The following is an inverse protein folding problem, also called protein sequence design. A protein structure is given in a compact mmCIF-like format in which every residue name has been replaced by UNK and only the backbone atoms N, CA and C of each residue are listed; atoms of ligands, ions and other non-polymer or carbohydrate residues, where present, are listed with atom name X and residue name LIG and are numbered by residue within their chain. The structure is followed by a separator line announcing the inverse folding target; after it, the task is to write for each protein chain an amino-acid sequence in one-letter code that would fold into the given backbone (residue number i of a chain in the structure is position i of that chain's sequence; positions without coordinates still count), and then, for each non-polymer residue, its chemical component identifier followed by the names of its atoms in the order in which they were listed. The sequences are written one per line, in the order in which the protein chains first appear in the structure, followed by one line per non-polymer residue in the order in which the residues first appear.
data_IF_965407274757
#
_entry.id   IF_965407274757
#
_cell.length_a   1.000
_cell.length_b   1.000
_cell.length_c   1.000
_cell.angle_alpha   90.00
_cell.angle_beta   90.00
_cell.angle_gamma   90.00
#
_symmetry.space_group_name_H-M   'P 1'
#
loop_
_entity.id
_entity.type
_entity.pdbx_description
1 polymer ?
#
# COMPACT_ATOMS: atom_id res chain seq x y z
N UNK A 1 -40.12 36.98 -60.80
CA UNK A 1 -39.30 35.69 -60.34
C UNK A 1 -39.05 35.61 -58.84
N UNK A 2 -39.86 35.12 -58.34
CA UNK A 2 -39.59 34.96 -57.00
C UNK A 2 -37.87 34.11 -56.36
N UNK A 3 -37.28 34.45 -55.73
CA UNK A 3 -36.06 33.30 -55.43
C UNK A 3 -37.04 33.06 -53.81
N UNK A 4 -37.18 31.63 -53.68
CA UNK A 4 -37.44 30.71 -52.74
C UNK A 4 -36.55 31.09 -51.49
N UNK A 5 -37.20 31.37 -50.58
CA UNK A 5 -35.99 31.41 -49.32
C UNK A 5 -36.34 30.48 -48.37
N UNK A 6 -35.36 29.56 -48.28
CA UNK A 6 -35.34 28.34 -47.49
C UNK A 6 -34.93 28.63 -45.92
N UNK A 7 -36.22 28.62 -45.27
CA UNK A 7 -35.71 28.61 -43.51
C UNK A 7 -35.36 27.64 -43.24
N UNK A 8 -34.11 27.38 -42.65
CA UNK A 8 -33.73 26.17 -41.98
C UNK A 8 -34.00 26.48 -40.66
N UNK A 9 -35.45 26.08 -40.02
CA UNK A 9 -35.71 26.21 -38.65
C UNK A 9 -34.52 25.34 -37.87
N UNK A 10 -32.83 25.67 -36.75
CA UNK A 10 -32.52 25.52 -35.62
C UNK A 10 -33.04 25.02 -35.06
N UNK A 11 -34.05 24.04 -34.45
CA UNK A 11 -34.68 23.64 -33.07
C UNK A 11 -33.20 23.20 -31.88
N UNK A 12 -32.95 24.54 -31.60
CA UNK A 12 -31.72 24.55 -30.45
C UNK A 12 -32.74 23.66 -29.27
N UNK A 13 -32.55 22.18 -28.76
CA UNK A 13 -32.75 21.86 -28.10
C UNK A 13 -31.99 22.28 -27.00
N UNK A 14 -32.26 22.55 -25.44
CA UNK A 14 -31.23 23.01 -24.59
C UNK A 14 -30.94 21.57 -23.57
N UNK A 15 -29.88 21.00 -23.74
CA UNK A 15 -29.51 19.54 -23.45
C UNK A 15 -29.28 20.57 -21.62
N UNK A 16 -29.84 20.10 -21.34
CA UNK A 16 -29.61 20.43 -19.37
C UNK A 16 -28.37 19.45 -19.45
N UNK A 17 -27.15 19.06 -19.16
CA UNK A 17 -26.10 18.71 -18.54
C UNK A 17 -26.25 18.69 -16.88
N UNK A 18 -27.15 17.46 -16.98
CA UNK A 18 -26.95 17.05 -15.62
C UNK A 18 -25.82 16.16 -15.80
N UNK A 19 -24.83 16.64 -14.93
CA UNK A 19 -22.87 16.01 -14.52
C UNK A 19 -24.26 14.64 -13.23
N UNK A 20 -24.92 14.04 -13.62
CA UNK A 20 -24.77 13.11 -12.43
C UNK A 20 -23.61 12.20 -12.20
N UNK A 21 -22.78 12.44 -10.69
CA UNK A 21 -21.54 11.88 -10.42
C UNK A 21 -22.07 10.39 -10.22
N UNK A 22 -21.46 9.66 -10.50
CA UNK A 22 -21.15 8.32 -10.62
C UNK A 22 -20.69 7.54 -9.30
N UNK A 23 -21.77 7.23 -8.84
CA UNK A 23 -21.96 6.46 -7.47
C UNK A 23 -21.53 4.92 -7.47
N UNK A 24 -20.61 4.08 -6.24
CA UNK A 24 -20.86 2.78 -6.03
C UNK A 24 -22.49 2.32 -5.72
N UNK A 25 -22.71 1.45 -6.52
CA UNK A 25 -24.22 0.65 -6.04
C UNK A 25 -24.75 0.53 -4.35
N UNK A 26 -25.46 0.54 -4.24
CA UNK A 26 -25.49 1.27 -3.09
C UNK A 26 -25.74 -0.34 -1.75
N UNK A 27 -25.64 -1.25 -2.63
CA UNK A 27 -25.68 -2.52 -2.23
C UNK A 27 -24.04 -2.57 -2.16
N UNK A 28 -23.23 -2.40 -2.64
CA UNK A 28 -21.74 -2.89 -2.67
C UNK A 28 -21.42 -2.62 -1.52
N UNK A 29 -22.06 -1.98 -0.05
CA UNK A 29 -20.83 -2.15 1.34
C UNK A 29 -22.04 -3.22 1.96
N UNK A 30 -21.05 -4.11 2.69
CA UNK A 30 -21.63 -5.18 3.63
C UNK A 30 -22.31 -4.46 4.84
N UNK A 31 -22.98 -4.86 5.61
CA UNK A 31 -23.65 -4.09 6.66
C UNK A 31 -22.62 -4.31 8.10
N UNK A 32 -22.48 -2.98 8.26
CA UNK A 32 -21.48 -2.50 9.19
C UNK A 32 -21.76 -2.89 10.83
N UNK A 33 -21.24 -3.14 11.79
CA UNK A 33 -21.59 -3.54 13.05
C UNK A 33 -21.56 -1.92 13.44
N UNK A 34 -22.94 -1.80 14.16
CA UNK A 34 -22.64 -0.34 15.18
C UNK A 34 -21.42 0.04 16.32
N UNK A 35 -21.28 -1.38 16.75
CA UNK A 35 -20.04 -1.12 17.73
C UNK A 35 -19.19 -2.48 17.90
N UNK A 36 -18.04 -2.24 18.16
CA UNK A 36 -16.46 -3.27 18.33
C UNK A 36 -16.85 -4.23 19.32
N UNK A 37 -16.67 -5.79 18.88
CA UNK A 37 -16.98 -6.68 20.06
C UNK A 37 -16.43 -6.61 21.27
N UNK A 38 -15.20 -6.31 20.83
CA UNK A 38 -14.15 -6.59 21.85
C UNK A 38 -13.47 -5.45 22.28
N UNK A 39 -14.24 -3.98 21.98
CA UNK A 39 -14.13 -2.80 22.76
C UNK A 39 -14.22 -2.41 24.05
N UNK A 40 -14.92 -3.28 24.65
CA UNK A 40 -15.06 -3.22 26.66
C UNK A 40 -13.69 -2.45 27.23
N UNK A 41 -12.84 -3.22 26.36
CA UNK A 41 -11.59 -3.10 27.35
C UNK A 41 -11.02 -1.50 27.37
N UNK A 42 -11.06 -0.72 25.95
CA UNK A 42 -10.82 0.25 25.46
C UNK A 42 -11.78 1.70 26.19
N UNK A 43 -11.22 3.08 26.24
CA UNK A 43 -12.46 4.20 26.64
C UNK A 43 -12.84 4.25 25.48
N UNK A 44 -14.35 4.67 24.50
CA UNK A 44 -14.47 5.21 23.64
C UNK A 44 -14.63 6.26 23.83
N UNK A 45 -13.84 6.80 22.31
CA UNK A 45 -13.50 8.02 22.15
C UNK A 45 -14.91 9.06 21.64
N UNK A 46 -15.11 10.22 22.42
CA UNK A 46 -16.31 11.57 22.11
C UNK A 46 -15.79 12.11 20.58
N UNK A 47 -14.19 12.44 20.99
CA UNK A 47 -13.50 13.21 19.89
C UNK A 47 -12.70 12.22 19.16
N UNK A 48 -12.53 12.63 17.56
CA UNK A 48 -11.62 12.30 16.32
C UNK A 48 -10.38 13.02 16.97
N UNK A 49 -9.12 11.60 17.50
CA UNK A 49 -8.14 11.76 18.11
C UNK A 49 -7.36 11.73 16.65
N UNK A 50 -6.44 12.70 16.28
CA UNK A 50 -5.07 12.65 15.20
C UNK A 50 -4.74 11.17 15.02
N UNK A 51 -4.56 10.34 14.65
CA UNK A 51 -3.37 9.21 14.62
C UNK A 51 -2.99 8.63 13.12
N UNK A 52 -2.88 9.54 12.44
CA UNK A 52 -1.79 10.50 11.53
C UNK A 52 -0.61 10.39 11.73
N UNK A 53 0.15 10.47 12.97
CA UNK A 53 1.66 10.07 13.50
C UNK A 53 1.07 9.54 14.99
N UNK A 54 0.51 8.53 14.57
CA UNK A 54 0.55 7.35 16.28
C UNK A 54 1.41 7.04 16.42
N UNK A 55 2.58 6.89 15.97
CA UNK A 55 4.14 6.13 16.69
C UNK A 55 4.35 7.11 17.91
N UNK A 56 4.07 8.88 17.48
CA UNK A 56 4.08 9.65 18.76
C UNK A 56 3.52 9.58 20.48
N UNK A 57 2.84 8.49 19.77
CA UNK A 57 2.28 7.63 21.50
C UNK A 57 3.13 7.04 21.89
N UNK A 58 3.95 6.14 21.42
CA UNK A 58 4.86 5.42 21.99
C UNK A 58 6.47 6.04 22.77
N UNK A 59 6.20 7.49 22.93
CA UNK A 59 7.49 8.05 23.42
C UNK A 59 8.56 7.90 23.42
N UNK A 60 9.18 7.66 22.05
CA UNK A 60 10.28 7.55 21.81
C UNK A 60 10.63 7.84 20.19
N UNK A 61 11.80 9.21 20.68
CA UNK A 61 12.12 10.00 19.79
C UNK A 61 13.26 9.47 18.93
N UNK A 62 13.65 8.38 18.87
CA UNK A 62 13.98 7.56 17.82
C UNK A 62 13.56 6.75 16.73
N UNK A 63 12.14 6.03 17.16
CA UNK A 63 10.81 5.64 16.29
C UNK A 63 10.65 6.65 15.41
N UNK A 64 10.24 7.93 16.14
CA UNK A 64 9.55 8.68 15.41
C UNK A 64 10.73 9.32 14.17
N UNK A 65 11.85 9.78 14.93
CA UNK A 65 13.18 9.84 13.35
C UNK A 65 13.16 8.88 12.58
N UNK A 66 13.57 7.62 12.76
CA UNK A 66 13.28 6.45 12.25
C UNK A 66 12.06 6.52 10.56
N UNK A 67 10.54 6.71 11.56
CA UNK A 67 9.59 6.51 10.77
C UNK A 67 9.35 7.78 10.16
N UNK A 68 9.71 9.29 10.10
CA UNK A 68 10.01 10.29 9.36
C UNK A 68 10.81 10.16 8.26
N UNK A 69 12.01 9.82 8.68
CA UNK A 69 12.91 9.51 7.77
C UNK A 69 12.56 8.78 6.97
N UNK A 70 11.99 7.20 6.72
CA UNK A 70 11.19 5.89 5.88
C UNK A 70 10.30 6.64 4.79
N UNK A 71 9.54 7.46 5.85
CA UNK A 71 8.63 8.65 5.08
C UNK A 71 8.44 9.35 3.91
N UNK A 72 9.70 9.82 4.12
CA UNK A 72 10.25 11.06 3.22
C UNK A 72 11.60 10.68 2.06
N UNK A 73 11.91 9.27 2.92
CA UNK A 73 13.19 8.94 1.55
C UNK A 73 12.84 7.69 1.01
N UNK A 74 12.18 6.81 1.70
CA UNK A 74 11.50 4.89 0.67
C UNK A 74 11.07 5.39 -0.28
N UNK A 75 11.86 4.39 -1.65
CA UNK A 75 11.63 4.16 -3.05
C UNK A 75 10.39 3.72 -3.24
N UNK A 76 9.56 2.99 -2.04
CA UNK A 76 7.77 2.52 -2.53
C UNK A 76 7.25 3.66 -2.05
N UNK A 77 7.23 4.90 -1.44
CA UNK A 77 6.52 6.01 -1.44
C UNK A 77 6.70 6.92 -2.66
N UNK A 78 8.44 6.87 -3.24
CA UNK A 78 8.51 8.01 -4.51
C UNK A 78 7.95 6.84 -5.81
N UNK A 79 7.37 5.71 -5.80
CA UNK A 79 7.08 4.57 -6.63
C UNK A 79 5.39 4.78 -6.97
N UNK A 80 4.66 5.08 -5.22
CA UNK A 80 3.52 5.32 -5.14
C UNK A 80 3.15 6.55 -5.79
N UNK A 81 3.68 7.41 -5.20
CA UNK A 81 3.82 9.56 -5.76
C UNK A 81 3.93 9.26 -7.43
N UNK A 82 4.60 8.92 -8.12
CA UNK A 82 4.91 8.37 -9.64
C UNK A 82 3.43 7.97 -10.23
N UNK A 83 3.07 6.71 -9.79
CA UNK A 83 1.92 5.79 -9.96
C UNK A 83 0.89 7.47 -9.97
N UNK A 84 0.58 8.27 -9.20
CA UNK A 84 -0.35 9.19 -9.33
C UNK A 84 0.11 10.56 -10.50
N UNK A 85 1.13 10.58 -10.88
CA UNK A 85 1.33 11.04 -11.86
C UNK A 85 1.20 10.49 -13.05
N UNK A 86 1.48 9.35 -13.56
CA UNK A 86 1.43 8.33 -14.37
C UNK A 86 -0.50 8.48 -14.68
N UNK A 87 -1.00 8.34 -13.30
CA UNK A 87 -2.99 8.31 -14.02
C UNK A 87 -3.11 9.44 -14.17
N UNK A 88 -2.97 10.61 -13.61
CA UNK A 88 -3.13 11.82 -14.55
C UNK A 88 -2.36 12.26 -15.85
N UNK A 89 -1.67 11.72 -16.10
CA UNK A 89 -1.16 11.62 -17.64
C UNK A 89 -1.82 11.02 -18.65
N UNK A 90 -2.53 9.66 -18.19
CA UNK A 90 -3.36 8.56 -18.91
C UNK A 90 -5.01 9.28 -18.83
N UNK A 91 -5.01 9.86 -17.75
CA UNK A 91 -6.26 10.72 -17.97
C UNK A 91 -6.38 12.10 -18.86
N UNK A 92 -5.54 12.70 -18.77
CA UNK A 92 -5.16 13.37 -20.06
C UNK A 92 -5.47 12.99 -21.51
N UNK A 93 -4.71 11.85 -21.46
CA UNK A 93 -4.64 10.75 -22.47
C UNK A 93 -6.10 10.80 -23.66
N UNK A 94 -7.14 9.95 -22.02
CA UNK A 94 -8.37 9.78 -22.10
C UNK A 94 -9.24 10.87 -22.64
N UNK A 95 -8.92 12.41 -21.88
CA UNK A 95 -9.67 13.83 -22.24
C UNK A 95 -9.29 14.17 -23.48
N UNK A 96 -8.22 13.87 -24.29
CA UNK A 96 -7.91 14.00 -25.81
C UNK A 96 -9.33 14.33 -26.59
N UNK A 97 -9.87 12.61 -25.78
CA UNK A 97 -10.66 11.96 -27.18
C UNK A 97 -12.16 12.45 -26.96
N UNK A 98 -12.35 14.19 -26.27
CA UNK A 98 -13.06 14.80 -26.16
C UNK A 98 -12.96 16.11 -27.03
N UNK A 99 -11.97 16.22 -27.53
CA UNK A 99 -11.25 17.04 -28.58
C UNK A 99 -10.93 16.67 -29.84
N UNK A 100 -11.45 17.65 -30.97
CA UNK A 100 -10.76 16.97 -32.21
C UNK A 100 -8.94 17.03 -32.29
N UNK A 101 -8.93 15.68 -33.21
CA UNK A 101 -7.38 15.39 -33.27
C UNK A 101 -7.30 16.22 -34.64
N UNK A 102 -6.19 16.91 -34.99
CA UNK A 102 -5.38 17.30 -36.20
C UNK A 102 -4.00 16.56 -36.87
N UNK A 103 -4.12 16.24 -37.41
CA UNK A 103 -2.82 15.71 -38.13
C UNK A 103 -2.78 16.26 -39.47
N UNK A 104 -1.22 16.21 -39.85
CA UNK A 104 -0.64 16.76 -40.73
C UNK A 104 -0.51 15.22 -41.92
N UNK A 105 -0.44 15.05 -43.43
CA UNK A 105 0.46 14.07 -43.89
C UNK A 105 1.02 14.78 -45.55
N UNK A 106 1.81 14.27 -45.84
CA UNK A 106 2.32 14.61 -46.71
C UNK A 106 2.31 13.25 -47.61
N UNK A 107 1.96 13.07 -48.96
CA UNK A 107 2.10 12.13 -49.74
C UNK A 107 2.77 12.02 -51.17
N UNK A 108 3.14 11.30 -51.60
CA UNK A 108 3.24 11.46 -53.23
C UNK A 108 3.04 10.01 -53.70
N UNK A 109 2.28 10.25 -54.63
CA UNK A 109 1.24 9.21 -55.16
C UNK A 109 1.90 8.86 -57.04
N UNK A 110 2.76 7.57 -57.35
CA UNK A 110 2.60 7.68 -58.59
C UNK A 110 1.96 5.98 -59.46
N UNK A 111 0.98 6.56 -60.00
CA UNK A 111 0.25 5.61 -60.50
C UNK A 111 0.41 5.68 -62.26
N UNK A 112 0.58 4.37 -62.29
CA UNK A 112 0.98 4.18 -63.58
C UNK A 112 -0.09 3.32 -64.55
N UNK A 113 -0.87 3.48 -65.46
CA UNK A 113 -1.80 2.95 -66.53
C UNK A 113 -1.78 2.04 -67.36
N UNK A 114 -2.01 0.87 -68.23
CA UNK A 114 -1.82 0.76 -69.25
C UNK A 114 -2.87 -0.29 -69.57
N UNK A 115 -3.47 -0.04 -70.28
CA UNK A 115 -4.84 -0.70 -71.24
C UNK A 115 -4.29 -0.73 -72.67
N UNK A 116 -4.98 -1.97 -72.93
CA UNK A 116 -4.75 -2.38 -74.33
C UNK A 116 -5.69 -1.26 -75.28
N UNK A 117 -4.53 -0.67 -75.94
CA UNK A 117 -5.40 -0.51 -77.27
C UNK A 117 -5.40 0.96 -77.06
N UNK A 118 -5.41 1.63 -75.87
CA UNK A 118 -4.79 2.60 -75.39
C UNK A 118 -3.30 3.46 -75.10
N UNK A 119 -2.70 4.29 -75.17
CA UNK A 119 -1.55 5.04 -74.35
C UNK A 119 -1.53 4.71 -73.25
N UNK A 120 -0.27 4.58 -72.70
CA UNK A 120 0.26 4.33 -70.98
C UNK A 120 -0.19 5.61 -70.40
N UNK A 121 -0.47 5.90 -69.67
CA UNK A 121 -0.74 6.84 -68.95
C UNK A 121 -0.05 6.55 -67.31
N UNK A 122 0.88 7.57 -67.10
CA UNK A 122 1.62 7.53 -66.09
C UNK A 122 1.39 9.12 -64.96
N UNK A 123 1.02 9.18 -63.86
CA UNK A 123 0.98 10.40 -63.49
C UNK A 123 1.58 9.97 -61.82
N UNK A 124 2.21 10.98 -61.38
CA UNK A 124 2.80 11.39 -60.12
C UNK A 124 1.79 12.67 -59.45
N UNK A 125 1.49 12.35 -58.61
CA UNK A 125 0.68 12.88 -57.91
C UNK A 125 1.43 13.63 -56.27
N UNK A 126 2.02 14.95 -55.83
CA UNK A 126 2.09 15.40 -54.67
C UNK A 126 1.00 16.18 -53.91
N UNK A 127 0.92 15.47 -52.53
CA UNK A 127 0.31 15.82 -51.70
C UNK A 127 0.28 16.98 -50.59
N UNK A 128 -0.08 17.30 -49.70
CA UNK A 128 0.37 18.03 -48.44
C UNK A 128 -0.92 18.04 -47.43
N UNK A 129 -2.10 17.35 -46.95
CA UNK A 129 -3.33 17.48 -46.24
C UNK A 129 -3.24 18.02 -44.46
N UNK A 130 -3.72 18.78 -44.50
CA UNK A 130 -4.20 18.97 -42.68
C UNK A 130 -5.38 17.66 -42.40
N UNK A 131 -5.75 17.03 -41.85
CA UNK A 131 -6.82 16.09 -41.49
C UNK A 131 -7.70 16.55 -40.11
N UNK A 132 -8.59 17.17 -40.14
CA UNK A 132 -9.30 16.80 -38.58
C UNK A 132 -10.14 16.18 -38.43
N UNK A 133 -10.32 14.92 -36.93
CA UNK A 133 -10.81 14.18 -36.81
C UNK A 133 -12.10 14.25 -35.51
N UNK A 134 -13.06 14.06 -35.35
CA UNK A 134 -13.63 14.72 -34.11
C UNK A 134 -14.84 13.45 -33.90
N UNK A 135 -15.10 12.64 -32.69
CA UNK A 135 -16.04 11.92 -32.43
C UNK A 135 -16.85 12.59 -31.05
N UNK A 136 -18.30 13.42 -31.49
CA UNK A 136 -18.92 13.87 -30.77
C UNK A 136 -19.63 13.39 -29.59
N UNK A 137 -19.23 13.44 -28.49
CA UNK A 137 -19.68 12.68 -27.58
C UNK A 137 -20.98 12.99 -26.82
N UNK A 138 -22.37 12.09 -27.80
CA UNK A 138 -23.34 12.52 -27.67
C UNK A 138 -23.82 11.18 -26.63
N UNK A 139 -23.14 10.07 -26.47
CA UNK A 139 -24.00 9.19 -25.51
C UNK A 139 -23.20 9.16 -24.32
N UNK A 140 -21.85 9.46 -24.42
CA UNK A 140 -21.31 9.99 -23.44
C UNK A 140 -20.47 9.00 -22.77
N UNK A 141 -19.93 7.90 -24.22
CA UNK A 141 -18.25 7.32 -23.98
C UNK A 141 -17.34 7.47 -23.80
N UNK A 142 -16.95 8.62 -24.14
CA UNK A 142 -15.98 9.22 -23.73
C UNK A 142 -15.80 9.82 -22.86
N UNK A 143 -16.72 10.62 -22.15
CA UNK A 143 -16.86 11.07 -20.78
C UNK A 143 -16.75 9.84 -19.54
N UNK A 144 -17.69 8.73 -20.16
CA UNK A 144 -17.46 7.81 -19.39
C UNK A 144 -15.87 7.40 -19.03
N UNK A 145 -15.24 7.07 -20.11
CA UNK A 145 -13.92 6.60 -20.24
C UNK A 145 -12.72 7.72 -19.05
N UNK A 146 -12.79 8.99 -19.48
CA UNK A 146 -12.50 9.94 -18.50
C UNK A 146 -12.82 10.15 -16.92
N UNK A 147 -14.03 9.75 -16.49
CA UNK A 147 -14.73 9.44 -15.15
C UNK A 147 -14.29 8.37 -14.98
N UNK A 148 -13.64 7.57 -15.76
CA UNK A 148 -13.02 6.16 -15.33
C UNK A 148 -11.48 6.23 -14.97
N UNK A 149 -11.01 6.99 -15.63
CA UNK A 149 -9.48 7.42 -15.65
C UNK A 149 -9.43 8.79 -14.63
N UNK A 150 -10.81 9.08 -14.33
CA UNK A 150 -10.46 10.14 -13.30
C UNK A 150 -10.33 9.59 -11.68
N UNK A 151 -11.40 8.30 -11.93
CA UNK A 151 -11.55 7.72 -10.55
C UNK A 151 -10.25 6.67 -10.04
N UNK A 152 -9.36 6.44 -11.30
CA UNK A 152 -8.41 5.86 -11.33
C UNK A 152 -6.95 6.25 -10.88
N UNK A 153 -7.34 8.23 -10.79
CA UNK A 153 -6.13 8.95 -9.93
C UNK A 153 -6.59 8.74 -8.63
N UNK A 154 -8.08 9.25 -7.92
CA UNK A 154 -8.80 9.01 -6.81
C UNK A 154 -8.02 8.02 -6.07
N UNK A 155 -8.56 6.44 -6.86
CA UNK A 155 -7.48 5.16 -6.61
C UNK A 155 -6.23 5.04 -6.46
N UNK A 156 -5.41 5.54 -6.98
CA UNK A 156 -4.16 6.07 -6.89
C UNK A 156 -3.52 6.94 -6.00
N UNK A 157 -4.46 7.71 -5.67
CA UNK A 157 -4.31 8.86 -4.18
C UNK A 157 -4.09 7.60 -3.21
N UNK A 158 -5.17 6.93 -3.03
CA UNK A 158 -5.40 6.81 -1.94
C UNK A 158 -4.68 4.88 -1.77
N UNK A 159 -4.09 4.15 -2.40
CA UNK A 159 -3.01 3.56 -3.00
C UNK A 159 -1.59 4.04 -2.33
N UNK A 160 -1.57 5.44 -2.41
CA UNK A 160 -0.11 6.24 -1.88
C UNK A 160 -0.70 6.33 -0.94
N UNK A 161 -1.68 7.00 0.25
CA UNK A 161 -1.69 7.02 1.67
C UNK A 161 -1.83 5.35 2.29
N UNK A 162 -2.38 4.27 1.48
CA UNK A 162 -2.11 2.60 2.16
C UNK A 162 -0.49 2.76 2.49
N UNK A 163 0.14 2.84 1.01
CA UNK A 163 1.64 2.83 1.25
C UNK A 163 2.43 3.41 2.38
N UNK A 164 2.03 4.61 2.76
CA UNK A 164 2.19 5.39 3.75
C UNK A 164 1.92 4.33 5.02
N UNK A 165 0.83 4.54 5.52
CA UNK A 165 0.21 3.63 6.31
C UNK A 165 1.04 2.48 7.05
N UNK A 166 1.43 1.63 5.95
CA UNK A 166 1.94 0.34 5.85
C UNK A 166 3.53 0.26 6.28
N UNK A 167 4.09 1.46 5.74
CA UNK A 167 5.96 1.41 5.71
C UNK A 167 5.53 2.19 7.23
N UNK A 168 4.96 3.01 7.57
CA UNK A 168 5.22 3.40 8.99
C UNK A 168 4.99 2.40 10.22
N UNK A 169 3.96 1.27 10.08
CA UNK A 169 3.79 -0.07 10.64
C UNK A 169 4.96 -0.95 10.66
N UNK A 170 5.38 -1.04 9.41
CA UNK A 170 6.65 -1.80 9.16
C UNK A 170 7.69 -1.58 9.53
N UNK A 171 8.10 -0.12 9.68
CA UNK A 171 9.44 0.38 10.21
C UNK A 171 9.25 0.43 11.66
N UNK A 172 8.08 0.57 12.51
CA UNK A 172 7.47 0.41 13.33
C UNK A 172 8.04 -1.03 14.28
N UNK A 173 7.50 -1.78 13.06
CA UNK A 173 7.63 -3.32 13.71
C UNK A 173 9.25 -3.47 13.85
N UNK A 174 9.66 -3.56 12.72
CA UNK A 174 10.86 -3.70 12.62
C UNK A 174 11.83 -3.32 13.51
N UNK A 175 11.76 -1.74 14.22
CA UNK A 175 12.04 -1.12 15.28
C UNK A 175 11.85 -2.02 16.45
N UNK A 176 10.40 -2.10 17.03
CA UNK A 176 10.12 -3.15 18.08
C UNK A 176 11.02 -4.67 17.97
N UNK A 177 11.25 -5.03 17.05
CA UNK A 177 11.92 -6.38 16.92
C UNK A 177 13.61 -6.19 17.38
N UNK A 178 14.23 -4.89 16.50
CA UNK A 178 15.27 -4.60 16.54
C UNK A 178 15.90 -4.21 18.52
N UNK A 179 15.06 -3.60 18.78
CA UNK A 179 15.10 -3.32 20.51
C UNK A 179 14.30 -4.37 21.51
N UNK A 180 13.76 -5.63 20.64
CA UNK A 180 13.57 -6.62 21.53
C UNK A 180 15.32 -7.48 21.50
N UNK A 181 15.55 -7.71 20.22
CA UNK A 181 17.26 -8.34 20.27
C UNK A 181 17.88 -7.54 20.88
N UNK A 182 18.16 -6.35 20.66
CA UNK A 182 18.99 -5.52 22.03
C UNK A 182 18.70 -5.56 23.23
N UNK A 183 17.43 -6.12 23.69
CA UNK A 183 17.41 -6.61 25.19
C UNK A 183 17.08 -8.05 25.17
N UNK A 184 17.60 -8.73 24.62
CA UNK A 184 18.21 -9.71 24.34
C UNK A 184 19.47 -10.54 24.67
N UNK A 185 20.24 -9.29 24.19
CA UNK A 185 21.26 -9.43 24.16
C UNK A 185 21.84 -9.12 25.55
N UNK A 186 21.40 -7.82 26.01
CA UNK A 186 21.59 -7.36 27.66
C UNK A 186 21.14 -8.55 28.42
N UNK A 187 20.12 -8.89 28.14
CA UNK A 187 19.99 -10.32 29.18
C UNK A 187 21.07 -11.35 28.93
N UNK A 188 21.68 -12.25 28.22
CA UNK A 188 22.27 -12.89 27.57
C UNK A 188 23.21 -12.69 28.55
N UNK A 189 23.99 -11.51 27.86
CA UNK A 189 25.18 -10.97 28.73
C UNK A 189 25.18 -11.24 30.29
N UNK A 190 24.39 -10.58 31.25
CA UNK A 190 24.04 -11.09 32.81
C UNK A 190 24.14 -12.28 32.59
N UNK A 191 23.57 -13.29 32.28
CA UNK A 191 23.23 -14.90 32.14
C UNK A 191 24.77 -15.74 32.07
N UNK A 192 25.55 -14.92 31.06
CA UNK A 192 26.77 -15.32 30.58
C UNK A 192 27.61 -15.04 32.04
N UNK A 193 27.70 -13.91 32.59
CA UNK A 193 28.33 -13.23 33.96
C UNK A 193 27.95 -14.19 34.84
N UNK A 194 27.06 -14.31 35.35
CA UNK A 194 26.17 -15.42 35.86
C UNK A 194 26.80 -16.69 36.32
N UNK A 195 26.84 -17.11 34.66
CA UNK A 195 27.34 -19.31 34.61
C UNK A 195 28.65 -18.62 34.36
N UNK A 196 29.72 -17.90 34.17
CA UNK A 196 30.68 -17.67 34.27
C UNK A 196 31.61 -17.90 35.83
N UNK A 197 30.53 -17.37 36.78
CA UNK A 197 31.02 -16.98 38.00
C UNK A 197 30.53 -18.17 38.62
N UNK A 198 29.50 -19.06 38.19
CA UNK A 198 29.23 -20.22 38.93
C UNK A 198 29.79 -21.25 38.26
N UNK A 199 30.48 -21.61 36.83
CA UNK A 199 31.18 -22.27 36.37
C UNK A 199 32.84 -22.44 37.11
N UNK A 200 33.40 -21.35 37.42
CA UNK A 200 33.88 -20.72 38.04
C UNK A 200 34.42 -21.31 39.55
N UNK A 201 33.29 -21.52 40.19
CA UNK A 201 33.11 -21.94 41.87
C UNK A 201 33.38 -23.51 41.86
N UNK A 202 32.27 -24.41 40.51
CA UNK A 202 32.56 -25.53 40.14
C UNK A 202 33.84 -26.08 40.09
N UNK A 203 34.19 -25.59 39.62
CA UNK A 203 35.75 -26.04 39.18
C UNK A 203 36.76 -25.49 40.42
N UNK A 204 36.74 -24.73 41.07
CA UNK A 204 37.50 -24.54 42.26
C UNK A 204 37.17 -25.44 43.12
N UNK A 205 35.98 -25.78 43.42
CA UNK A 205 35.26 -27.15 44.83
C UNK A 205 36.01 -28.26 43.86
N UNK A 206 35.71 -28.58 42.55
CA UNK A 206 36.53 -29.73 42.18
C UNK A 206 37.85 -30.15 42.12
N UNK A 207 38.81 -28.90 41.96
CA UNK A 207 40.28 -28.74 42.13
C UNK A 207 40.98 -29.24 43.77
N UNK A 208 39.72 -28.64 44.92
CA UNK A 208 39.48 -28.72 46.04
C UNK A 208 39.05 -30.67 46.76
N UNK A 209 39.03 -31.18 45.59
CA UNK A 209 38.31 -32.59 45.93
C UNK A 209 36.84 -32.52 46.50
N UNK A 210 36.18 -31.28 46.89
CA UNK A 210 34.87 -31.60 47.43
C UNK A 210 33.81 -31.82 46.51
N UNK A 211 33.52 -31.87 45.14
CA UNK A 211 32.96 -32.41 44.16
C UNK A 211 33.37 -32.92 42.97
N UNK A 212 32.80 -33.63 41.89
CA UNK A 212 33.78 -34.42 40.64
C UNK A 212 33.37 -33.88 39.69
N UNK A 213 33.95 -34.43 38.28
CA UNK A 213 34.56 -33.51 37.23
C UNK A 213 33.18 -33.57 36.42
N UNK A 214 31.94 -34.26 36.89
CA UNK A 214 30.51 -34.11 36.27
C UNK A 214 30.17 -32.79 36.59
N UNK A 215 29.94 -32.10 37.49
CA UNK A 215 29.35 -30.88 37.92
C UNK A 215 30.34 -29.83 37.49
N UNK A 216 31.64 -29.72 37.19
CA UNK A 216 32.34 -28.49 36.92
C UNK A 216 32.17 -28.97 35.17
N UNK A 217 32.48 -30.21 34.23
CA UNK A 217 31.74 -30.19 33.17
C UNK A 217 30.42 -29.85 32.65
N UNK A 218 29.02 -30.15 33.88
CA UNK A 218 28.07 -29.64 33.44
C UNK A 218 28.17 -27.82 33.48
N UNK A 219 29.03 -27.24 34.79
CA UNK A 219 28.70 -25.66 34.45
C UNK A 219 29.37 -25.12 33.29
N UNK A 220 30.40 -25.60 32.75
CA UNK A 220 31.61 -25.23 31.58
C UNK A 220 30.43 -25.06 30.43
N UNK A 221 29.57 -26.45 29.97
CA UNK A 221 28.86 -26.67 28.78
C UNK A 221 27.59 -25.81 28.98
N UNK A 222 27.40 -25.52 30.07
CA UNK A 222 26.28 -24.53 30.30
C UNK A 222 26.71 -23.00 29.87
N UNK A 223 27.98 -22.46 30.42
CA UNK A 223 28.46 -21.62 30.04
C UNK A 223 28.55 -21.52 28.72
N UNK A 224 29.58 -22.37 27.94
CA UNK A 224 30.03 -22.29 26.35
C UNK A 224 28.08 -22.07 25.59
N UNK A 225 27.30 -23.14 26.07
CA UNK A 225 25.80 -23.04 25.69
C UNK A 225 25.18 -21.17 25.20
N UNK A 226 25.59 -20.63 26.86
CA UNK A 226 24.90 -19.36 27.04
C UNK A 226 25.90 -18.48 25.69
N UNK A 227 27.12 -18.94 26.03
CA UNK A 227 27.79 -17.87 24.62
C UNK A 227 27.79 -18.26 23.74
N UNK A 228 27.38 -19.23 23.26
CA UNK A 228 26.79 -20.13 21.53
C UNK A 228 25.80 -18.49 21.00
N UNK A 229 24.95 -18.22 22.20
CA UNK A 229 23.68 -17.49 21.75
C UNK A 229 24.27 -16.21 21.25
N UNK A 230 25.48 -15.31 21.52
CA UNK A 230 26.16 -14.48 21.38
C UNK A 230 26.02 -13.73 19.94
N UNK A 231 26.50 -14.37 19.18
CA UNK A 231 26.80 -14.65 18.10
C UNK A 231 25.74 -14.11 17.17
N UNK A 232 24.38 -15.13 17.94
CA UNK A 232 23.03 -15.30 16.91
C UNK A 232 22.41 -13.85 17.08
N UNK A 233 22.49 -13.60 18.44
CA UNK A 233 21.62 -12.24 18.12
C UNK A 233 22.50 -11.27 17.95
N UNK A 234 23.45 -10.87 17.84
CA UNK A 234 24.69 -9.94 17.47
C UNK A 234 24.27 -9.97 15.72
N UNK A 235 24.20 -11.09 15.23
CA UNK A 235 23.43 -11.77 13.60
C UNK A 235 22.31 -10.67 13.07
N UNK A 236 21.22 -11.08 14.37
CA UNK A 236 19.87 -10.60 14.38
C UNK A 236 19.87 -9.33 14.26
N UNK A 237 20.79 -8.36 15.37
CA UNK A 237 20.50 -7.19 15.37
C UNK A 237 21.79 -6.40 14.47
N UNK A 238 22.17 -7.29 13.45
CA UNK A 238 22.94 -6.08 12.56
C UNK A 238 21.96 -6.82 11.19
N UNK A 239 21.36 -7.58 11.34
CA UNK A 239 20.24 -8.00 10.22
C UNK A 239 18.75 -6.78 10.54
N UNK A 240 18.65 -6.98 11.79
CA UNK A 240 17.32 -5.76 12.19
C UNK A 240 17.69 -4.00 11.38
N UNK A 241 19.13 -3.61 11.72
CA UNK A 241 19.42 -2.34 11.04
C UNK A 241 19.75 -2.38 10.02
N UNK A 242 19.62 -3.56 9.04
CA UNK A 242 20.16 -3.51 7.49
C UNK A 242 18.73 -3.14 7.32
N UNK A 243 17.35 -4.02 7.60
CA UNK A 243 15.68 -3.90 7.03
C UNK A 243 15.82 -2.62 7.50
N UNK A 244 16.15 -2.16 8.41
CA UNK A 244 15.15 -0.35 8.86
C UNK A 244 15.98 0.64 7.95
N UNK A 245 17.53 0.21 7.67
CA UNK A 245 17.82 0.90 6.29
C UNK A 245 17.26 0.74 5.13
N UNK A 246 17.22 -0.73 5.03
CA UNK A 246 16.03 -0.55 3.11
C UNK A 246 15.23 0.29 3.82
N UNK A 247 13.90 -0.41 4.41
CA UNK A 247 12.63 0.26 4.79
C UNK A 247 12.95 2.22 5.00
N UNK A 248 14.05 2.70 5.01
CA UNK A 248 13.96 4.01 4.92
C UNK A 248 14.82 4.54 3.51
N UNK A 249 14.86 3.42 2.85
CA UNK A 249 15.57 3.62 1.63
C UNK A 249 17.08 4.52 1.51
N UNK A 250 18.04 3.94 2.89
CA UNK A 250 19.13 4.06 3.02
C UNK A 250 19.84 2.77 2.42
N UNK A 251 21.76 3.37 2.69
CA UNK A 251 22.53 2.02 2.87
C UNK A 251 22.54 1.66 4.01
N UNK A 252 22.80 0.05 4.06
CA UNK A 252 23.02 -0.22 5.11
C UNK A 252 24.31 0.34 6.03
N UNK A 253 24.10 0.55 7.43
CA UNK A 253 25.02 1.13 7.96
C UNK A 253 24.69 2.42 8.44
N UNK A 254 24.09 3.51 7.38
CA UNK A 254 23.60 4.58 7.68
C UNK A 254 23.10 5.08 8.96
N UNK A 255 22.02 3.74 9.37
CA UNK A 255 21.11 4.47 10.40
C UNK A 255 21.57 4.26 11.92
N UNK A 256 22.94 3.42 11.39
CA UNK A 256 24.01 2.91 13.11
C UNK A 256 24.31 3.74 13.92
N UNK A 257 24.63 5.45 13.89
CA UNK A 257 24.56 6.53 14.85
C UNK A 257 23.16 6.41 15.57
N UNK A 258 22.57 6.69 15.11
CA UNK A 258 21.01 7.40 15.34
C UNK A 258 20.22 6.11 16.14
N UNK A 259 20.54 4.76 15.80
CA UNK A 259 19.64 3.71 16.60
C UNK A 259 20.83 3.35 17.66
N UNK A 260 21.93 3.54 17.99
CA UNK A 260 23.25 3.53 18.96
C UNK A 260 22.54 4.77 20.14
N UNK A 261 22.41 5.99 19.92
CA UNK A 261 22.20 6.57 20.58
C UNK A 261 20.93 7.05 21.26
N UNK A 262 19.43 6.26 19.99
CA UNK A 262 18.46 5.86 21.54
C UNK A 262 18.16 5.04 22.47
N UNK A 263 16.87 5.17 23.51
CA UNK A 263 16.62 4.26 24.13
C UNK A 263 17.00 2.81 24.00
N UNK A 264 17.28 1.75 24.22
CA UNK A 264 17.83 0.26 24.12
C UNK A 264 16.53 -0.60 24.41
N UNK A 265 15.45 -0.04 25.04
CA UNK A 265 14.21 -0.22 25.30
C UNK A 265 13.03 -0.74 24.27
N UNK A 266 12.74 -1.39 24.52
CA UNK A 266 11.00 -2.07 23.57
C UNK A 266 10.22 -0.54 24.12
N UNK A 267 9.76 0.08 22.72
CA UNK A 267 8.72 1.30 22.81
C UNK A 267 7.31 0.65 23.38
N UNK A 268 6.70 1.25 24.40
CA UNK A 268 5.77 0.99 25.06
C UNK A 268 4.46 1.96 24.93
N UNK A 269 3.55 1.34 24.29
CA UNK A 269 2.29 2.20 24.37
C UNK A 269 1.35 2.99 25.30
N UNK A 270 0.80 3.51 24.82
CA UNK A 270 0.13 5.10 26.14
C UNK A 270 -1.09 3.80 26.21
N UNK A 271 -1.28 4.08 27.89
CA UNK A 271 -2.23 3.17 28.33
C UNK A 271 -3.39 3.51 27.56
N UNK A 272 -3.57 4.82 27.08
CA UNK A 272 -5.37 5.38 26.83
C UNK A 272 -5.44 5.41 25.19
N UNK A 273 -5.67 4.52 24.70
CA UNK A 273 -6.07 4.33 23.39
C UNK A 273 -7.52 4.36 23.31
N UNK A 274 -8.14 5.71 22.85
CA UNK A 274 -9.71 5.62 22.37
C UNK A 274 -9.75 5.31 20.86
N UNK A 275 -10.82 4.42 21.16
CA UNK A 275 -11.15 3.74 19.54
C UNK A 275 -12.96 4.53 19.15
N UNK A 276 -12.54 4.67 17.64
CA UNK A 276 -13.50 5.41 17.18
C UNK A 276 -14.99 4.09 17.17
N UNK A 277 -15.78 4.59 16.47
CA UNK A 277 -16.94 3.72 15.66
C UNK A 277 -16.85 2.87 14.67
N UNK A 278 -16.85 1.25 14.22
CA UNK A 278 -16.87 0.98 13.29
C UNK A 278 -16.53 1.43 11.91
N UNK A 279 -17.90 1.76 11.45
CA UNK A 279 -18.60 2.46 10.45
C UNK A 279 -17.38 3.37 10.04
N UNK A 280 -17.10 5.18 10.95
CA UNK A 280 -16.48 5.48 11.06
C UNK A 280 -14.79 5.15 10.43
N UNK A 281 -14.49 4.68 11.29
CA UNK A 281 -13.34 4.02 11.25
C UNK A 281 -12.86 2.88 9.66
N UNK A 282 -13.81 2.59 9.63
CA UNK A 282 -13.90 1.33 8.20
C UNK A 282 -13.39 2.33 6.82
N UNK A 283 -14.38 3.81 6.84
CA UNK A 283 -14.46 4.18 6.17
C UNK A 283 -13.11 5.32 5.68
N UNK A 284 -12.78 5.43 6.97
CA UNK A 284 -11.25 6.19 7.16
C UNK A 284 -9.91 5.83 6.66
N UNK A 285 -10.08 4.28 6.85
CA UNK A 285 -8.78 3.14 5.59
C UNK A 285 -8.82 3.33 4.27
N UNK A 286 -7.60 4.14 4.14
CA UNK A 286 -7.26 4.01 2.92
C UNK A 286 -7.20 3.13 1.68
N UNK A 287 -7.09 1.90 2.05
CA UNK A 287 -7.43 0.24 1.23
C UNK A 287 -8.87 -0.14 1.02
N UNK A 288 -9.89 0.62 2.22
CA UNK A 288 -10.70 0.11 1.53
C UNK A 288 -11.59 1.55 0.76
N UNK A 289 -10.86 2.76 0.94
CA UNK A 289 -11.14 3.81 -0.23
C UNK A 289 -10.39 3.62 -1.81
N UNK A 290 -9.24 3.13 -1.40
CA UNK A 290 -8.82 2.19 -2.94
C UNK A 290 -9.88 1.56 -3.62
N UNK A 291 -10.54 0.88 -3.29
CA UNK A 291 -11.38 -0.48 -3.17
C UNK A 291 -12.86 0.21 -4.00
N UNK A 292 -12.90 1.16 -3.12
CA UNK A 292 -14.25 2.00 -3.88
C UNK A 292 -13.96 3.06 -4.49
N UNK A 293 -12.75 3.21 -4.85
CA UNK A 293 -12.46 4.56 -6.26
C UNK A 293 -12.30 3.29 -7.45
N UNK A 294 -11.98 2.12 -7.17
CA UNK A 294 -11.50 0.99 -8.37
C UNK A 294 -12.74 0.45 -8.64
N UNK A 295 -14.44 0.05 -8.03
CA UNK A 295 -15.51 -0.07 -8.22
C UNK A 295 -15.95 0.57 -8.98
N UNK A 296 -16.08 2.24 -8.70
CA UNK A 296 -16.18 3.46 -9.15
C UNK A 296 -15.66 3.66 -10.88
N UNK A 297 -14.34 3.17 -11.05
CA UNK A 297 -13.97 3.20 -12.22
C UNK A 297 -14.27 2.22 -12.93
N UNK A 298 -14.77 0.93 -12.64
CA UNK A 298 -15.17 -0.08 -12.97
C UNK A 298 -16.57 0.50 -13.25
N UNK A 299 -17.74 0.92 -12.79
CA UNK A 299 -18.98 1.49 -12.87
C UNK A 299 -18.59 2.49 -14.34
N UNK A 300 -18.10 3.44 -14.16
CA UNK A 300 -17.72 4.02 -15.20
C UNK A 300 -17.09 3.50 -16.60
N UNK A 301 -16.35 2.64 -16.76
CA UNK A 301 -15.99 1.54 -18.13
C UNK A 301 -17.16 0.79 -18.25
N UNK A 302 -18.09 0.13 -17.88
CA UNK A 302 -19.33 -0.26 -17.67
C UNK A 302 -20.68 0.75 -18.51
N UNK A 303 -20.62 1.39 -18.38
CA UNK A 303 -21.59 2.99 -18.83
C UNK A 303 -20.95 3.31 -19.95
N UNK A 304 -19.00 3.48 -20.05
CA UNK A 304 -18.98 3.62 -21.54
C UNK A 304 -18.84 2.54 -22.99
N UNK A 305 -19.01 0.83 -22.10
CA UNK A 305 -19.39 -0.13 -22.98
C UNK A 305 -20.96 0.06 -23.24
N UNK A 306 -22.14 0.27 -22.57
CA UNK A 306 -23.45 0.14 -22.98
C UNK A 306 -23.29 1.33 -23.86
N UNK A 307 -22.93 2.25 -23.98
CA UNK A 307 -22.56 3.86 -24.90
C UNK A 307 -22.49 3.02 -26.18
N UNK A 308 -21.54 2.16 -26.60
CA UNK A 308 -21.20 1.62 -28.00
C UNK A 308 -22.56 0.94 -28.48
N UNK A 309 -23.21 0.46 -27.96
CA UNK A 309 -24.97 0.28 -28.37
C UNK A 309 -25.38 1.61 -29.27
N UNK A 310 -24.95 2.48 -29.21
CA UNK A 310 -25.65 4.08 -30.05
C UNK A 310 -25.19 4.26 -30.85
N UNK A 311 -25.70 4.84 -31.51
CA UNK A 311 -24.70 5.64 -33.06
C UNK A 311 -23.94 6.62 -32.62
N UNK A 312 -22.27 7.24 -33.18
CA UNK A 312 -21.63 7.85 -33.31
C UNK A 312 -21.66 8.58 -34.19
N UNK A 313 -21.08 9.83 -33.63
CA UNK A 313 -21.68 11.08 -34.83
C UNK A 313 -19.78 11.53 -35.08
N UNK A 314 -19.69 11.32 -36.40
CA UNK A 314 -17.73 11.46 -36.63
C UNK A 314 -17.87 12.74 -37.39
N UNK A 315 -16.92 14.22 -36.88
CA UNK A 315 -16.99 14.99 -37.80
C UNK A 315 -15.65 15.01 -38.36
N UNK A 316 -15.54 15.01 -39.76
CA UNK A 316 -14.11 14.91 -40.25
C UNK A 316 -14.13 16.16 -41.08
N UNK A 317 -12.94 16.71 -40.58
CA UNK A 317 -12.16 17.67 -42.11
C UNK A 317 -11.25 17.58 -42.17
N UNK A 318 -11.25 18.24 -44.09
CA UNK A 318 -9.80 17.98 -44.52
C UNK A 318 -9.56 19.29 -45.09
N UNK A 319 -8.32 19.87 -45.35
CA UNK A 319 -7.62 21.09 -45.96
C UNK A 319 -6.49 20.17 -46.65
N UNK A 320 -6.38 20.25 -48.12
CA UNK A 320 -5.43 19.65 -48.57
C UNK A 320 -4.85 21.07 -49.90
N UNK A 321 -3.64 20.78 -50.48
CA UNK A 321 -2.99 20.69 -51.84
C UNK A 321 -2.73 19.75 -52.25
N UNK A 322 -2.47 20.04 -53.81
CA UNK A 322 -1.84 18.70 -54.61
C UNK A 322 -1.30 19.16 -55.44
N UNK A 323 -0.19 18.97 -56.01
CA UNK A 323 0.63 19.69 -57.05
C UNK A 323 1.37 18.69 -57.91
N UNK A 324 1.44 18.39 -59.17
CA UNK A 324 2.04 17.67 -60.21
C UNK A 324 3.44 17.53 -60.18
N UNK A 325 4.36 18.17 -58.97
CA UNK A 325 5.50 18.07 -59.07
C UNK A 325 6.13 18.56 -57.96
N UNK A 326 6.95 17.94 -57.01
CA UNK A 326 7.63 18.51 -55.78
C UNK A 326 7.49 19.51 -55.57
N UNK A 327 8.19 20.82 -56.52
CA UNK A 327 8.72 21.89 -56.72
C UNK A 327 7.51 23.34 -56.80
N UNK A 328 6.16 22.36 -57.00
CA UNK A 328 5.01 22.89 -56.58
C UNK A 328 4.17 22.93 -55.84
N UNK A 329 4.40 22.63 -54.38
CA UNK A 329 3.40 22.03 -53.56
C UNK A 329 3.43 23.66 -52.48
N UNK A 330 4.50 24.77 -53.08
CA UNK A 330 4.45 25.69 -52.42
C UNK A 330 3.31 26.66 -53.20
N UNK A 331 3.42 26.55 -54.35
CA UNK A 331 2.20 27.00 -55.50
C UNK A 331 1.68 26.08 -56.09
N UNK A 332 0.30 25.52 -55.30
CA UNK A 332 -0.39 24.43 -55.65
C UNK A 332 -1.33 24.42 -56.60
N UNK A 333 -1.48 23.76 -57.82
CA UNK A 333 -2.13 23.85 -58.89
C UNK A 333 -3.84 23.28 -58.50
N UNK A 334 -3.77 22.85 -57.28
CA UNK A 334 -5.60 22.29 -56.96
C UNK A 334 -5.19 22.45 -54.76
N UNK A 335 -6.16 23.45 -54.31
CA UNK A 335 -6.79 23.44 -53.02
C UNK A 335 -7.54 23.24 -52.82
N UNK A 336 -8.19 21.93 -52.12
CA UNK A 336 -9.52 21.64 -51.59
C UNK A 336 -9.49 21.84 -49.94
N UNK A 337 -10.89 22.14 -49.70
CA UNK A 337 -11.18 21.97 -48.24
C UNK A 337 -12.37 21.50 -48.24
N UNK A 338 -12.57 20.40 -47.22
CA UNK A 338 -14.08 19.34 -47.24
C UNK A 338 -14.15 19.47 -45.35
N UNK A 339 -16.13 19.60 -45.09
CA UNK A 339 -16.26 19.27 -43.66
C UNK A 339 -17.02 18.14 -44.13
N UNK A 340 -17.06 16.65 -43.44
CA UNK A 340 -17.98 15.87 -43.27
C UNK A 340 -18.45 15.61 -42.06
N UNK A 341 -19.90 15.08 -41.90
CA UNK A 341 -20.02 15.12 -40.52
C UNK A 341 -21.20 13.18 -40.58
N UNK A 342 -20.44 12.91 -40.83
CA UNK A 342 -21.07 10.96 -40.15
C UNK A 342 -21.95 10.53 -39.14
N UNK A 343 -23.00 9.68 -39.20
CA UNK A 343 -23.47 9.13 -38.57
C UNK A 343 -23.06 7.77 -38.85
N UNK A 344 -22.59 6.83 -37.93
CA UNK A 344 -22.56 5.24 -37.75
C UNK A 344 -22.94 4.66 -36.64
N UNK A 345 -23.71 3.65 -37.03
CA UNK A 345 -24.49 2.95 -35.95
C UNK A 345 -24.25 1.22 -36.91
N UNK A 346 -23.81 0.20 -35.49
CA UNK A 346 -23.62 -1.07 -35.73
C UNK A 346 -24.95 -1.61 -36.01
N UNK A 347 -24.99 -2.50 -37.56
CA UNK A 347 -26.43 -2.76 -37.43
C UNK A 347 -26.15 -4.76 -37.11
N UNK A 348 -24.85 -5.07 -36.98
CA UNK A 348 -24.66 -6.23 -37.15
C UNK A 348 -23.30 -6.27 -37.00
N UNK A 349 -22.39 -6.87 -35.53
CA UNK A 349 -21.22 -7.17 -35.17
C UNK A 349 -20.94 -8.69 -34.80
N UNK A 350 -21.82 -10.00 -34.56
CA UNK A 350 -21.71 -10.95 -34.65
C UNK A 350 -22.04 -10.87 -32.77
N UNK A 351 -22.28 -10.03 -32.26
CA UNK A 351 -22.41 -9.98 -30.64
C UNK A 351 -21.37 -9.59 -30.06
N UNK A 352 -20.48 -8.86 -30.87
CA UNK A 352 -18.93 -8.53 -30.24
C UNK A 352 -19.35 -7.39 -28.86
N UNK A 353 -20.35 -6.03 -29.16
CA UNK A 353 -21.30 -5.18 -28.12
C UNK A 353 -21.45 -5.81 -27.49
N UNK A 354 -22.33 -6.73 -27.31
CA UNK A 354 -22.90 -7.32 -26.55
C UNK A 354 -22.00 -8.52 -25.09
N UNK A 355 -21.33 -8.86 -25.84
CA UNK A 355 -19.89 -9.40 -25.10
C UNK A 355 -19.30 -8.65 -24.19
N UNK A 356 -19.20 -7.69 -24.87
CA UNK A 356 -18.09 -6.62 -24.28
C UNK A 356 -18.63 -6.20 -22.96
N UNK A 357 -20.26 -5.58 -23.28
CA UNK A 357 -20.84 -5.16 -22.07
C UNK A 357 -21.08 -6.36 -20.97
N UNK A 358 -21.27 -7.57 -21.28
CA UNK A 358 -21.40 -8.78 -20.38
C UNK A 358 -20.40 -8.91 -19.40
N UNK A 359 -18.63 -8.17 -20.16
CA UNK A 359 -17.15 -8.66 -19.75
C UNK A 359 -17.32 -7.59 -18.35
N UNK A 360 -17.84 -6.48 -19.00
CA UNK A 360 -17.40 -5.37 -18.37
C UNK A 360 -18.41 -5.13 -16.84
N UNK A 361 -19.44 -5.94 -17.32
CA UNK A 361 -20.41 -6.40 -16.30
C UNK A 361 -20.24 -7.07 -14.82
N UNK A 362 -19.77 -8.17 -15.49
CA UNK A 362 -19.03 -8.96 -14.60
C UNK A 362 -17.40 -8.53 -13.75
N UNK A 363 -16.44 -7.72 -14.88
CA UNK A 363 -15.61 -7.05 -14.22
C UNK A 363 -16.41 -5.67 -13.00
N UNK A 364 -17.01 -4.99 -13.52
CA UNK A 364 -17.84 -4.46 -12.16
C UNK A 364 -18.50 -5.15 -11.11
N UNK A 365 -18.77 -6.41 -11.15
CA UNK A 365 -19.40 -7.53 -10.03
C UNK A 365 -18.18 -7.43 -9.30
N UNK A 366 -16.91 -7.98 -9.98
CA UNK A 366 -15.78 -8.51 -9.35
C UNK A 366 -15.64 -7.27 -8.40
N UNK A 367 -15.25 -6.17 -8.97
CA UNK A 367 -15.15 -4.75 -7.87
C UNK A 367 -16.21 -4.57 -6.89
N UNK A 368 -17.23 -5.11 -6.83
CA UNK A 368 -18.29 -5.11 -5.75
C UNK A 368 -17.55 -5.98 -4.56
N UNK A 369 -17.39 -6.75 -5.07
CA UNK A 369 -17.16 -8.00 -4.03
C UNK A 369 -15.29 -7.51 -3.61
N UNK A 370 -14.30 -7.14 -4.19
CA UNK A 370 -13.33 -6.77 -4.12
C UNK A 370 -13.54 -5.76 -3.02
N UNK A 371 -14.10 -4.43 -3.37
CA UNK A 371 -14.66 -3.69 -1.91
C UNK A 371 -15.23 -4.04 -0.76
N UNK A 372 -16.45 -5.45 -1.23
CA UNK A 372 -16.48 -5.69 0.43
C UNK A 372 -15.61 -6.70 0.86
N UNK A 373 -14.99 -7.48 0.38
CA UNK A 373 -13.61 -7.76 0.93
C UNK A 373 -12.47 -7.45 2.14
N UNK A 374 -12.80 -6.17 0.95
CA UNK A 374 -11.68 -4.80 1.88
C UNK A 374 -11.95 -4.50 3.40
N UNK A 375 -13.67 -4.17 3.39
CA UNK A 375 -14.67 -4.27 4.29
C UNK A 375 -14.12 -4.91 5.39
N UNK A 376 -14.32 -5.85 5.25
CA UNK A 376 -14.33 -6.93 6.03
C UNK A 376 -13.06 -7.62 6.47
N UNK A 377 -11.93 -7.59 5.65
CA UNK A 377 -11.11 -7.47 6.03
C UNK A 377 -10.14 -6.52 6.98
N UNK A 378 -11.02 -5.29 6.60
CA UNK A 378 -10.72 -4.23 7.78
C UNK A 378 -11.17 -3.99 9.46
N UNK A 379 -13.14 -4.67 9.28
CA UNK A 379 -13.44 -4.85 10.29
C UNK A 379 -12.49 -6.10 11.20
N UNK A 380 -12.38 -7.17 10.30
CA UNK A 380 -11.42 -8.67 11.27
C UNK A 380 -10.03 -7.92 11.87
N UNK A 381 -9.34 -7.26 10.95
CA UNK A 381 -8.11 -6.75 11.67
C UNK A 381 -8.34 -5.61 12.79
N UNK A 382 -9.26 -5.01 13.19
CA UNK A 382 -9.36 -4.50 14.35
C UNK A 382 -9.88 -5.21 15.03
N UNK A 383 -10.77 -5.96 14.94
CA UNK A 383 -10.80 -7.06 16.07
C UNK A 383 -10.14 -8.31 16.73
N UNK A 384 -9.46 -8.15 15.45
CA UNK A 384 -8.42 -9.36 15.97
C UNK A 384 -6.84 -8.31 17.12
N UNK A 385 -6.90 -7.23 16.42
CA UNK A 385 -6.08 -6.21 17.25
C UNK A 385 -6.23 -5.69 18.81
N UNK A 386 -7.76 -5.81 18.69
CA UNK A 386 -8.27 -5.46 19.74
C UNK A 386 -8.00 -6.77 21.18
N UNK A 387 -8.31 -7.85 20.33
CA UNK A 387 -7.83 -9.03 20.89
C UNK A 387 -6.70 -9.33 21.26
N UNK A 388 -5.89 -8.93 20.88
CA UNK A 388 -4.72 -8.85 21.08
C UNK A 388 -3.70 -8.37 21.94
N UNK A 389 -4.22 -6.78 21.81
CA UNK A 389 -4.00 -5.68 22.92
C UNK A 389 -4.40 -6.00 24.60
N UNK A 390 -5.24 -6.97 23.94
CA UNK A 390 -6.13 -7.08 25.57
C UNK A 390 -5.26 -8.20 25.85
N UNK A 391 -5.04 -9.50 25.16
CA UNK A 391 -4.45 -10.47 25.71
C UNK A 391 -3.04 -10.44 25.80
N UNK A 392 -2.66 -9.70 25.86
CA UNK A 392 -0.95 -9.54 25.43
C UNK A 392 -0.65 -8.82 26.86
N UNK A 393 -1.71 -7.42 27.54
CA UNK A 393 -1.69 -7.30 28.51
C UNK A 393 -1.69 -7.90 29.75
N UNK A 394 -2.88 -8.63 29.64
CA UNK A 394 -2.99 -10.27 30.43
C UNK A 394 -1.78 -11.21 30.70
N UNK A 395 -1.08 -11.12 29.63
CA UNK A 395 0.23 -12.06 29.28
C UNK A 395 0.92 -11.29 30.24
N UNK A 396 0.91 -10.39 29.54
CA UNK A 396 2.04 -9.52 30.19
C UNK A 396 2.22 -9.18 31.91
N UNK A 397 1.12 -9.20 32.51
CA UNK A 397 1.34 -8.99 33.89
C UNK A 397 1.40 -10.48 34.69
N UNK A 398 1.40 -11.40 34.02
CA UNK A 398 1.27 -12.35 34.47
C UNK A 398 2.85 -12.91 34.48
N UNK A 399 3.27 -12.70 33.18
CA UNK A 399 4.93 -13.44 32.79
C UNK A 399 5.58 -11.99 34.10
N UNK A 400 5.68 -10.81 34.13
CA UNK A 400 6.72 -9.84 34.90
C UNK A 400 6.37 -10.59 36.31
N UNK A 401 5.16 -10.91 36.66
CA UNK A 401 5.54 -11.59 38.03
C UNK A 401 6.06 -12.93 38.35
N UNK A 402 6.08 -14.21 37.48
CA UNK A 402 6.93 -15.51 37.45
C UNK A 402 8.09 -14.73 36.78
N UNK A 403 8.17 -14.19 36.08
CA UNK A 403 9.83 -13.87 36.40
C UNK A 403 10.60 -13.26 36.99
N UNK A 404 10.30 -12.34 37.72
CA UNK A 404 10.62 -11.73 39.28
C UNK A 404 10.56 -12.92 40.77
N UNK A 405 9.65 -13.87 40.43
CA UNK A 405 10.16 -15.02 41.05
C UNK A 405 11.04 -15.80 41.04
N UNK A 406 10.96 -15.91 39.56
CA UNK A 406 12.28 -16.98 38.92
C UNK A 406 13.98 -15.88 39.16
N UNK A 407 13.58 -14.89 39.34
CA UNK A 407 15.03 -14.51 39.74
C UNK A 407 15.18 -14.36 41.56
N UNK A 408 14.22 -13.82 42.23
CA UNK A 408 14.41 -14.61 43.51
C UNK A 408 14.78 -16.28 43.73
N UNK A 409 14.41 -16.72 43.13
CA UNK A 409 14.69 -18.23 43.09
C UNK A 409 15.98 -18.48 42.24
N UNK A 410 16.46 -17.98 41.21
CA UNK A 410 17.71 -18.21 41.13
C UNK A 410 18.83 -17.49 42.01
N UNK A 411 18.55 -16.65 42.24
CA UNK A 411 19.42 -15.54 43.71
C UNK A 411 19.41 -16.67 44.47
N UNK A 412 18.55 -17.30 45.66
CA UNK A 412 18.55 -17.68 46.16
C UNK A 412 19.56 -19.13 46.11
N UNK A 413 18.74 -19.75 44.94
CA UNK A 413 19.44 -21.27 44.60
C UNK A 413 21.17 -21.27 44.48
N UNK A 414 21.80 -20.07 43.81
CA UNK A 414 23.35 -19.54 44.00
C UNK A 414 23.72 -19.48 45.44
N UNK A 415 22.98 -18.39 46.04
CA UNK A 415 23.15 -18.93 47.61
C UNK A 415 23.76 -20.11 48.05
N UNK A 416 22.59 -20.73 48.23
CA UNK A 416 22.84 -21.79 49.05
C UNK A 416 23.90 -22.91 48.56
N UNK A 417 23.99 -23.04 46.80
CA UNK A 417 24.63 -24.03 46.13
C UNK A 417 26.56 -23.06 46.78
N UNK A 418 26.57 -21.75 47.10
CA UNK A 418 27.32 -21.28 47.57
C UNK A 418 28.16 -21.33 48.86
N UNK A 419 26.87 -21.94 49.69
CA UNK A 419 27.16 -22.23 50.84
C UNK A 419 26.95 -23.59 51.26
N UNK A 420 27.00 -24.13 49.81
CA UNK A 420 27.07 -26.02 49.96
C UNK A 420 25.73 -26.30 50.32
N UNK A 421 24.74 -26.02 50.52
CA UNK A 421 23.65 -26.20 50.70
C UNK A 421 22.91 -27.31 49.48
N UNK A 422 23.10 -27.17 48.95
CA UNK A 422 22.34 -27.73 47.77
C UNK A 422 23.60 -27.78 46.50
N UNK A 423 23.05 -28.92 45.33
CA UNK A 423 23.32 -29.19 44.43
C UNK A 423 24.26 -28.59 43.30
N UNK A 424 24.39 -28.37 42.21
CA UNK A 424 24.70 -27.63 41.12
C UNK A 424 23.59 -28.12 40.15
N UNK A 425 22.65 -29.12 40.17
CA UNK A 425 21.72 -29.42 39.06
C UNK A 425 20.41 -28.08 39.50
N UNK A 426 20.23 -27.98 41.06
CA UNK A 426 19.07 -27.41 41.72
C UNK A 426 19.59 -25.59 40.97
N UNK A 427 20.82 -25.21 40.94
CA UNK A 427 21.28 -24.18 40.18
C UNK A 427 20.83 -24.06 38.57
N UNK A 428 21.30 -25.01 38.41
CA UNK A 428 21.39 -25.37 36.74
C UNK A 428 19.84 -24.77 36.54
N UNK A 429 18.96 -25.72 36.70
CA UNK A 429 17.36 -26.13 36.52
C UNK A 429 17.02 -24.42 36.91
N UNK A 430 16.71 -24.02 38.29
CA UNK A 430 16.78 -21.97 37.75
C UNK A 430 16.86 -21.02 37.18
N UNK A 431 18.54 -21.32 36.73
CA UNK A 431 18.56 -20.77 35.35
C UNK A 431 18.47 -21.21 34.17
N UNK A 432 18.13 -22.11 33.62
CA UNK A 432 17.38 -22.52 32.83
C UNK A 432 15.57 -21.87 32.38
N UNK A 433 15.20 -21.79 33.96
CA UNK A 433 13.59 -21.70 34.69
C UNK A 433 13.92 -19.92 33.99
N UNK A 434 14.36 -19.34 34.76
CA UNK A 434 14.92 -17.65 34.33
C UNK A 434 15.05 -17.06 33.26
N UNK A 435 15.94 -17.80 32.31
CA UNK A 435 15.76 -17.81 30.70
C UNK A 435 14.80 -17.92 30.23
N UNK A 436 14.13 -18.73 30.13
CA UNK A 436 12.85 -19.23 29.34
C UNK A 436 12.04 -18.22 29.46
N UNK A 437 11.60 -17.79 31.23
CA UNK A 437 10.90 -16.27 31.05
C UNK A 437 11.24 -14.98 31.03
N UNK A 438 12.80 -14.90 31.13
CA UNK A 438 13.27 -13.57 30.85
C UNK A 438 12.76 -13.68 28.91
N UNK A 439 13.19 -14.66 28.39
CA UNK A 439 12.77 -14.67 27.08
C UNK A 439 11.61 -14.38 26.49
N UNK A 440 10.91 -14.84 27.83
CA UNK A 440 8.61 -14.61 27.58
C UNK A 440 8.81 -13.54 27.44
N UNK A 441 9.41 -12.59 28.66
CA UNK A 441 8.90 -11.75 29.10
C UNK A 441 9.31 -10.82 28.04
N UNK A 442 10.16 -10.96 27.51
CA UNK A 442 10.45 -9.86 26.29
C UNK A 442 10.01 -9.97 25.32
N UNK A 443 9.73 -11.25 24.71
CA UNK A 443 8.23 -11.57 23.71
C UNK A 443 7.17 -11.30 23.86
N UNK A 444 6.60 -11.58 25.49
CA UNK A 444 5.46 -10.62 25.50
C UNK A 444 4.94 -9.23 25.56
N UNK A 445 6.25 -8.69 25.92
CA UNK A 445 6.86 -6.75 25.79
C UNK A 445 6.32 -6.32 23.60
N UNK A 446 7.14 -7.16 23.46
CA UNK A 446 7.08 -6.54 21.59
C UNK A 446 5.50 -7.76 21.16
N UNK A 447 5.23 -8.44 21.62
CA UNK A 447 3.55 -9.00 21.16
C UNK A 447 2.66 -7.94 21.52
N UNK A 448 2.98 -7.07 23.05
CA UNK A 448 1.86 -6.33 23.07
C UNK A 448 2.40 -4.44 22.34
N UNK A 449 3.13 -4.21 21.95
CA UNK A 449 3.66 -3.05 20.94
C UNK A 449 3.53 -3.41 19.81
N UNK A 450 3.97 -4.63 19.17
CA UNK A 450 3.48 -5.03 17.99
C UNK A 450 1.32 -4.65 17.91
N UNK A 451 1.17 -5.35 18.81
CA UNK A 451 -0.55 -5.58 18.89
C UNK A 451 -1.55 -3.93 18.84
N UNK A 452 -0.32 -2.90 19.29
CA UNK A 452 -1.14 -1.65 19.21
C UNK A 452 -0.61 -1.06 17.57
N UNK A 453 0.56 -1.45 17.31
CA UNK A 453 1.29 -0.87 16.01
C UNK A 453 -0.14 -1.33 14.97
N UNK A 454 -0.34 -2.80 15.26
CA UNK A 454 -1.76 -3.63 14.04
C UNK A 454 -2.92 -2.49 14.50
N UNK A 455 -3.36 -2.32 15.57
CA UNK A 455 -4.51 -1.90 15.97
C UNK A 455 -4.62 0.09 15.56
N UNK A 456 -3.15 0.59 15.72
CA UNK A 456 -3.57 2.14 14.28
C UNK A 456 -3.20 1.91 12.91
N UNK A 457 -2.57 0.88 12.77
CA UNK A 457 -2.95 0.59 11.00
C UNK A 457 -4.55 0.25 10.84
N UNK A 458 -4.78 -0.95 11.72
CA UNK A 458 -6.54 -0.97 11.31
C UNK A 458 -7.09 -0.09 11.78
N UNK A 459 -6.82 0.84 12.10
CA UNK A 459 -7.85 2.20 12.68
C UNK A 459 -7.45 3.22 11.22
N UNK A 460 -6.85 3.01 10.58
CA UNK A 460 -6.83 4.05 9.84
C UNK A 460 -5.49 4.94 9.67
N UNK A 461 -4.73 4.48 10.64
CA UNK A 461 -3.98 5.58 11.19
C UNK A 461 -2.51 5.44 10.54
N UNK A 462 -1.74 7.12 10.34
CA UNK A 462 -0.40 6.24 9.96
C UNK A 462 -0.10 7.44 8.09
N UNK A 463 -1.71 8.23 8.18
CA UNK A 463 -0.66 8.93 6.78
C UNK A 463 -1.87 10.48 7.43
N UNK A 464 -2.01 11.33 6.45
CA UNK A 464 -2.86 12.68 6.39
C UNK A 464 -3.14 12.63 5.30
N UNK A 465 -5.10 13.20 4.79
CA UNK A 465 -5.30 13.93 3.73
C UNK A 465 -4.21 14.93 3.64
N UNK A 466 -3.34 14.82 2.11
CA UNK A 466 -2.49 16.81 1.86
C UNK A 466 -3.58 17.56 2.13
N UNK A 467 -3.45 18.77 2.96
CA UNK A 467 -4.20 19.68 2.75
C UNK A 467 -4.39 20.10 1.82
#
# INVERSE_FOLDING_TARGET
MNPIRNHLIFCLIPLGLVACAIKAPENASPEIPVAWKNAAAFPSASAKRDISRWWNHFDDTTLNHVISDGLANSPDIASAASRIRESRARRNEEASSLLPFIGGSTASNSSWLKTRGLSEVSDTRYSADLNASWEVDWFGKNRSSVEAASARIDAATENFNSVQASLAAEIATAYTNLRANETRMMVLRNIVKSREQTAQLATWRQQAGETDSLESSQALSSLEQARAGIPALEQAIGQGKNLLSLLCGREPGSLDSLLTSGKSTIPYPARSLAIGIPADTIRQRPDVRLAGWQLVAAVANSRSAEAERFPSLNLTGNLGITALSAGKIFNPQTTGAGLVAGITSPIFDAGRIRSNIEALGEAQEQAVQTYRSAVLTGLSEVEDALIACRRSAERLEILEKATQLARESDQLARQRYEAGEIDFLAVLDSQRTLLGLEDSLISSRTDRTTAYIRLYQGLGGGWSAAS
#
